data_IF_519220328958
#
_entry.id   IF_519220328958
#
_cell.length_a   1.000
_cell.length_b   1.000
_cell.length_c   1.000
_cell.angle_alpha   90.00
_cell.angle_beta   90.00
_cell.angle_gamma   90.00
#
_symmetry.space_group_name_H-M   'P 1'
#
loop_
_entity.id
_entity.type
_entity.pdbx_description
1 polymer ?
#
# COMPACT_ATOMS: atom_id res chain seq x y z
N UNK A 1 28.70 -82.05 10.69
CA UNK A 1 27.56 -82.74 10.61
C UNK A 1 26.56 -81.45 11.25
N UNK A 2 25.04 -81.14 10.38
CA UNK A 2 24.16 -80.50 10.95
C UNK A 2 24.35 -78.96 10.40
N UNK A 3 24.05 -79.05 8.94
CA UNK A 3 23.15 -77.70 8.31
C UNK A 3 22.53 -77.28 8.71
N UNK A 4 22.20 -75.99 9.30
CA UNK A 4 20.66 -74.82 9.84
C UNK A 4 20.78 -73.76 8.42
N UNK A 5 19.98 -73.90 7.48
CA UNK A 5 19.27 -73.01 6.41
C UNK A 5 18.44 -71.99 7.26
N UNK A 6 18.71 -70.49 7.60
CA UNK A 6 17.97 -70.12 8.02
C UNK A 6 17.08 -68.89 6.47
N UNK A 7 15.82 -69.18 6.54
CA UNK A 7 15.18 -68.54 5.59
C UNK A 7 15.36 -66.30 5.72
N UNK A 8 15.98 -65.70 4.69
CA UNK A 8 16.20 -64.30 4.53
C UNK A 8 14.56 -63.94 4.42
N UNK A 9 13.83 -63.05 5.43
CA UNK A 9 12.47 -62.32 5.12
C UNK A 9 13.04 -61.50 4.23
N UNK A 10 12.56 -60.97 2.94
CA UNK A 10 12.12 -59.58 2.28
C UNK A 10 11.59 -58.78 2.82
N UNK A 11 11.61 -57.83 3.44
CA UNK A 11 11.02 -56.62 3.81
C UNK A 11 10.92 -55.66 2.97
N UNK A 12 9.88 -55.92 2.25
CA UNK A 12 9.64 -54.60 1.02
C UNK A 12 8.98 -53.69 1.37
N UNK A 13 10.06 -52.54 1.62
CA UNK A 13 9.92 -51.12 2.08
C UNK A 13 8.56 -50.55 1.28
N UNK A 14 7.51 -50.32 1.20
CA UNK A 14 6.43 -49.61 0.35
C UNK A 14 6.92 -48.31 0.80
N UNK A 15 7.31 -47.13 -0.39
CA UNK A 15 7.42 -45.73 0.19
C UNK A 15 6.33 -44.90 -0.27
N UNK A 16 5.68 -44.84 0.44
CA UNK A 16 4.18 -43.92 0.38
C UNK A 16 5.05 -42.47 -0.26
N UNK A 17 4.83 -42.05 -1.34
CA UNK A 17 5.07 -40.76 -1.68
C UNK A 17 3.78 -39.69 -1.11
N UNK A 18 3.98 -39.16 -0.27
CA UNK A 18 3.42 -37.94 0.47
C UNK A 18 3.44 -37.02 -0.58
N UNK A 19 2.47 -36.36 -1.22
CA UNK A 19 2.90 -35.08 -1.94
C UNK A 19 2.12 -34.24 -1.30
N UNK A 20 2.66 -33.24 -0.38
CA UNK A 20 2.88 -32.72 0.31
C UNK A 20 2.26 -31.37 -0.10
N UNK A 21 0.95 -30.86 -0.30
CA UNK A 21 0.58 -29.42 -0.46
C UNK A 21 1.52 -28.38 0.13
N UNK A 22 2.19 -27.97 -0.27
CA UNK A 22 2.71 -26.73 0.04
C UNK A 22 2.53 -25.56 -0.07
N UNK A 23 1.41 -25.23 1.48
CA UNK A 23 1.41 -24.17 1.33
C UNK A 23 2.33 -23.22 1.67
N UNK A 24 1.71 -21.95 0.62
CA UNK A 24 2.86 -20.53 0.41
C UNK A 24 3.07 -20.09 1.42
N UNK A 25 4.36 -20.68 2.14
CA UNK A 25 5.08 -19.02 3.43
C UNK A 25 4.71 -18.17 2.98
N UNK A 26 4.30 -16.85 3.59
CA UNK A 26 4.75 -15.72 3.36
C UNK A 26 6.05 -15.48 3.33
N UNK A 27 6.59 -14.59 2.20
CA UNK A 27 8.04 -14.31 2.12
C UNK A 27 8.48 -12.99 3.47
N UNK A 28 8.85 -14.29 4.51
CA UNK A 28 9.35 -13.03 4.79
C UNK A 28 10.26 -12.06 4.69
N UNK A 29 10.44 -10.98 4.26
CA UNK A 29 11.51 -9.81 3.27
C UNK A 29 12.35 -10.11 4.94
N UNK A 30 13.70 -10.52 4.49
CA UNK A 30 14.41 -9.83 5.22
C UNK A 30 15.04 -8.63 5.53
N UNK A 31 15.45 -7.96 7.06
CA UNK A 31 15.61 -7.01 6.87
C UNK A 31 13.86 -5.88 7.34
N UNK A 32 12.92 -5.86 7.38
CA UNK A 32 11.72 -4.73 8.05
C UNK A 32 12.31 -4.41 9.43
N UNK A 33 12.01 -3.48 9.92
CA UNK A 33 11.95 -2.99 11.06
C UNK A 33 10.73 -3.66 11.61
N UNK A 34 10.66 -3.92 12.69
CA UNK A 34 9.66 -4.76 13.61
C UNK A 34 8.83 -4.13 13.83
N UNK A 35 7.78 -3.62 13.09
CA UNK A 35 6.77 -2.49 13.50
C UNK A 35 6.12 -1.87 11.82
N UNK A 36 6.63 -2.77 10.49
CA UNK A 36 5.95 -2.09 9.00
C UNK A 36 5.07 -2.63 8.85
N UNK A 37 3.85 -2.64 8.08
CA UNK A 37 2.74 -2.90 7.31
C UNK A 37 2.78 -2.12 6.37
N UNK A 38 3.20 -3.38 5.00
CA UNK A 38 2.92 -2.90 3.45
C UNK A 38 1.29 -3.78 2.98
N UNK A 39 1.12 -2.18 2.37
CA UNK A 39 -0.06 -2.47 1.38
C UNK A 39 0.13 -2.36 0.28
N UNK A 40 -0.58 -3.48 -0.52
CA UNK A 40 -0.11 -3.28 -1.91
C UNK A 40 1.86 -4.28 -2.29
N UNK A 41 2.20 -3.82 -2.73
CA UNK A 41 3.90 -4.42 -3.21
C UNK A 41 4.35 -3.92 -1.56
N UNK A 42 5.58 -5.01 -1.14
CA UNK A 42 6.48 -4.62 -0.68
C UNK A 42 7.62 -3.35 -1.05
N UNK A 43 7.79 -2.34 -0.99
CA UNK A 43 8.53 -1.64 -1.45
C UNK A 43 9.98 -1.30 -0.42
N UNK A 44 11.18 -0.79 -1.61
CA UNK A 44 12.59 -0.47 -1.02
C UNK A 44 11.79 0.78 -0.17
N UNK A 45 12.43 1.73 0.76
CA UNK A 45 12.82 3.11 1.73
C UNK A 45 13.76 3.95 1.16
N UNK A 46 14.82 3.25 0.22
CA UNK A 46 15.80 4.20 -0.03
C UNK A 46 15.51 4.97 -1.04
N UNK A 47 16.07 6.46 -0.92
CA UNK A 47 15.67 7.54 -2.19
C UNK A 47 14.35 8.57 -1.49
N UNK A 48 13.75 7.98 -0.71
CA UNK A 48 12.35 8.57 -0.26
C UNK A 48 12.67 10.17 -0.28
N UNK A 49 11.26 10.92 -1.05
CA UNK A 49 11.65 12.36 -0.79
C UNK A 49 10.73 12.63 0.12
N UNK A 50 10.70 14.16 0.85
CA UNK A 50 10.39 14.73 1.24
C UNK A 50 9.01 15.32 0.27
N UNK A 51 8.08 15.89 0.79
CA UNK A 51 6.82 16.88 -0.14
C UNK A 51 7.74 18.18 -0.85
N UNK A 52 8.61 18.60 -0.54
CA UNK A 52 9.21 19.60 -1.11
C UNK A 52 9.87 19.50 -2.32
N UNK A 53 10.19 18.20 -1.82
CA UNK A 53 11.73 17.79 -3.25
C UNK A 53 10.87 17.21 -4.17
N UNK A 54 9.41 16.70 -3.81
CA UNK A 54 8.50 16.47 -4.98
C UNK A 54 8.43 17.11 -5.96
N UNK A 55 7.37 18.23 -4.87
CA UNK A 55 7.14 19.57 -5.47
C UNK A 55 8.12 20.02 -6.95
N UNK A 56 9.44 19.81 -6.45
CA UNK A 56 10.87 20.49 -7.48
C UNK A 56 10.82 18.94 -8.49
N UNK A 57 10.78 18.26 -7.77
CA UNK A 57 11.07 17.29 -9.31
C UNK A 57 9.81 17.41 -10.33
N UNK A 58 8.07 17.50 -9.74
CA UNK A 58 7.19 18.09 -10.50
C UNK A 58 7.52 19.49 -11.42
N UNK A 59 7.84 20.44 -11.36
CA UNK A 59 8.01 21.82 -11.45
C UNK A 59 8.75 21.68 -12.85
N UNK A 60 9.58 20.53 -12.85
CA UNK A 60 10.60 19.74 -14.16
C UNK A 60 9.73 19.31 -15.03
N UNK A 61 8.94 18.62 -14.91
CA UNK A 61 8.53 17.18 -15.69
C UNK A 61 6.46 17.24 -15.84
N UNK A 62 6.02 17.83 -14.81
CA UNK A 62 4.44 18.03 -14.92
C UNK A 62 4.30 16.22 -13.87
N UNK A 63 5.19 15.14 -14.03
CA UNK A 63 4.45 14.26 -13.61
C UNK A 63 6.54 13.75 -13.02
N UNK A 64 6.02 12.54 -11.75
CA UNK A 64 6.93 12.13 -11.50
C UNK A 64 7.17 10.89 -10.71
N UNK A 65 8.12 9.84 -11.14
CA UNK A 65 7.89 8.33 -11.30
C UNK A 65 8.44 8.38 -9.16
N UNK A 66 8.05 8.75 -8.35
CA UNK A 66 8.73 8.61 -7.18
C UNK A 66 8.51 7.97 -5.88
N UNK A 67 9.31 7.77 -4.89
CA UNK A 67 8.85 7.74 -3.05
C UNK A 67 8.48 8.78 -2.56
N UNK A 68 8.12 8.93 -2.03
CA UNK A 68 7.34 9.86 -0.77
C UNK A 68 7.16 9.51 0.47
N UNK A 69 7.63 10.62 1.49
CA UNK A 69 7.14 10.15 3.11
C UNK A 69 6.28 11.42 3.81
N UNK A 70 5.38 10.90 4.25
CA UNK A 70 4.47 11.62 4.78
C UNK A 70 4.13 11.00 6.38
N UNK A 71 2.54 11.81 6.96
CA UNK A 71 1.96 11.76 7.70
C UNK A 71 0.44 11.59 7.39
N UNK A 72 -0.04 10.57 7.42
CA UNK A 72 -1.65 10.02 6.62
C UNK A 72 -2.35 10.91 7.69
N UNK A 73 -3.02 12.07 6.91
CA UNK A 73 -3.96 12.78 7.85
C UNK A 73 -5.41 12.28 7.60
N UNK A 74 -5.71 12.31 6.44
CA UNK A 74 -7.50 11.61 6.50
C UNK A 74 -7.22 10.08 5.08
N UNK A 75 -8.31 9.01 5.75
CA UNK A 75 -8.81 8.49 4.42
C UNK A 75 -10.20 8.18 4.42
N UNK A 76 -9.93 7.57 3.42
CA UNK A 76 -11.41 6.90 3.27
C UNK A 76 -12.22 6.16 3.69
N UNK A 77 -13.07 7.06 4.62
CA UNK A 77 -13.72 6.02 5.77
C UNK A 77 -14.50 4.76 5.19
N UNK A 78 -15.15 5.09 4.07
CA UNK A 78 -15.78 3.87 3.05
C UNK A 78 -15.27 2.83 2.94
N UNK A 79 -13.68 2.54 2.25
CA UNK A 79 -13.12 1.63 2.20
C UNK A 79 -11.79 1.69 2.19
N UNK A 80 -11.01 2.91 2.45
CA UNK A 80 -9.64 3.14 2.48
C UNK A 80 -8.85 3.26 1.12
N UNK A 81 -10.23 3.86 0.47
CA UNK A 81 -9.34 3.77 -1.28
C UNK A 81 -8.66 4.86 -1.74
N UNK A 82 -8.88 5.97 -1.19
CA UNK A 82 -7.62 6.91 -0.74
C UNK A 82 -7.26 7.51 0.11
N UNK A 83 -6.05 8.25 0.05
CA UNK A 83 -5.66 9.00 1.86
C UNK A 83 -5.18 10.38 1.31
N UNK A 84 -5.45 11.00 1.99
CA UNK A 84 -4.32 12.20 2.27
C UNK A 84 -3.00 12.21 3.22
N UNK A 85 -1.87 12.53 2.61
CA UNK A 85 -0.23 12.64 3.37
C UNK A 85 -0.27 14.11 3.29
N UNK A 86 -0.03 14.54 5.03
CA UNK A 86 1.21 15.61 4.77
C UNK A 86 2.64 15.22 5.17
N UNK A 87 3.11 16.36 3.90
CA UNK A 87 5.17 16.24 3.94
C UNK A 87 5.46 17.68 3.45
N UNK A 88 5.49 17.61 5.43
CA UNK A 88 5.98 19.85 5.27
C UNK A 88 4.92 20.06 5.09
N UNK A 89 4.94 20.86 4.10
CA UNK A 89 3.36 22.17 4.09
C UNK A 89 2.97 21.73 3.42
N UNK A 90 3.07 20.86 2.63
CA UNK A 90 1.94 19.81 1.45
C UNK A 90 1.18 19.00 1.75
N UNK A 91 0.08 18.85 1.38
CA UNK A 91 -1.00 17.55 1.73
C UNK A 91 -1.25 17.71 0.21
N UNK A 92 -0.63 15.97 0.34
CA UNK A 92 -0.75 14.90 -1.22
C UNK A 92 -2.10 14.14 -1.73
N UNK A 93 -2.82 14.37 -1.92
CA UNK A 93 -4.02 13.26 -2.16
C UNK A 93 -3.60 11.78 -2.94
N UNK A 94 -3.88 10.72 -1.92
CA UNK A 94 -3.15 9.51 -2.92
C UNK A 94 -3.90 8.78 -3.24
N UNK A 95 -3.96 7.91 -4.24
CA UNK A 95 -5.22 7.42 -4.91
C UNK A 95 -4.11 6.16 -5.35
N UNK A 96 -5.13 4.72 -5.10
CA UNK A 96 -4.57 3.20 -5.61
C UNK A 96 -5.12 3.12 -6.62
N UNK A 97 -3.80 2.97 -7.70
CA UNK A 97 -4.16 2.31 -9.09
C UNK A 97 -5.13 1.14 -9.17
N UNK A 98 -5.84 1.64 -9.98
CA UNK A 98 -7.02 0.83 -10.41
C UNK A 98 -7.39 -0.17 -8.99
N UNK A 99 -7.27 0.27 -7.92
CA UNK A 99 -7.78 -0.03 -6.61
C UNK A 99 -7.67 -1.15 -6.02
N UNK A 100 -6.00 -1.49 -6.59
CA UNK A 100 -5.29 -3.00 -6.66
C UNK A 100 -5.20 -3.16 -4.86
N UNK A 101 -4.52 -2.33 -4.19
CA UNK A 101 -4.70 -2.66 -2.75
C UNK A 101 -5.71 -0.83 -1.84
N UNK A 102 -5.79 -1.46 0.03
CA UNK A 102 -7.09 -0.61 0.41
C UNK A 102 -5.59 -0.11 1.48
N UNK A 103 -5.75 0.88 1.94
CA UNK A 103 -5.39 1.24 3.13
C UNK A 103 -6.82 0.84 4.42
N UNK A 104 -6.03 0.75 6.03
CA UNK A 104 -7.12 1.34 6.87
C UNK A 104 -8.15 1.89 7.21
N UNK A 105 -9.41 2.08 7.21
CA UNK A 105 -10.67 2.85 7.19
C UNK A 105 -10.63 3.84 8.42
N UNK A 106 -10.28 3.24 9.79
CA UNK A 106 -9.59 3.06 10.94
C UNK A 106 -8.27 3.36 11.65
N UNK A 107 -7.80 4.34 12.38
CA UNK A 107 -6.51 4.11 13.50
C UNK A 107 -5.11 3.99 12.43
N UNK A 108 -5.74 4.96 10.92
CA UNK A 108 -3.73 5.44 9.69
C UNK A 108 -4.02 6.65 9.93
N UNK A 109 -5.20 7.51 10.50
CA UNK A 109 -4.89 9.04 10.90
C UNK A 109 -3.32 9.07 12.13
N UNK A 110 -2.50 10.04 11.69
CA UNK A 110 -1.17 10.35 12.45
C UNK A 110 0.23 9.08 12.21
N UNK A 111 0.09 8.63 11.40
CA UNK A 111 0.77 6.95 11.15
C UNK A 111 1.72 7.60 9.94
N UNK A 112 3.11 7.52 9.99
CA UNK A 112 4.02 8.01 9.10
C UNK A 112 3.81 6.88 7.98
N UNK A 113 3.74 7.41 6.65
CA UNK A 113 3.92 6.28 5.50
C UNK A 113 4.85 6.69 4.70
N UNK A 114 5.01 5.86 3.79
CA UNK A 114 5.92 5.80 2.48
C UNK A 114 5.57 5.43 1.47
N UNK A 115 5.28 6.16 0.26
CA UNK A 115 4.24 5.68 -0.75
C UNK A 115 4.71 5.49 -2.65
N UNK A 116 4.73 4.56 -3.46
CA UNK A 116 5.58 4.86 -4.56
C UNK A 116 4.97 4.92 -5.73
N UNK A 117 5.21 5.59 -6.21
CA UNK A 117 4.11 5.83 -7.96
C UNK A 117 4.56 7.06 -8.68
N UNK A 118 3.40 7.54 -9.31
CA UNK A 118 3.71 8.61 -9.59
C UNK A 118 2.90 9.89 -9.25
N UNK A 119 3.37 10.95 -9.38
CA UNK A 119 3.10 12.14 -8.80
C UNK A 119 2.88 13.06 -9.71
N UNK A 120 1.52 14.19 -9.42
CA UNK A 120 0.88 15.06 -10.84
C UNK A 120 0.72 16.00 -10.21
N UNK A 121 0.22 17.32 -10.76
CA UNK A 121 -0.87 17.63 -10.39
C UNK A 121 -2.36 17.96 -10.85
N UNK A 122 -3.21 17.95 -10.18
CA UNK A 122 -4.97 17.40 -10.78
C UNK A 122 -5.64 18.26 -10.08
N UNK A 123 -6.62 18.46 -10.98
CA UNK A 123 -7.69 19.70 -11.00
C UNK A 123 -8.93 18.90 -10.45
N UNK A 124 -9.11 18.84 -9.03
CA UNK A 124 -10.69 18.17 -8.42
C UNK A 124 -11.56 18.86 -8.56
N UNK A 125 -12.46 18.14 -9.64
CA UNK A 125 -14.03 19.02 -10.00
C UNK A 125 -14.80 19.29 -8.61
N UNK A 126 -15.27 20.15 -8.34
CA UNK A 126 -16.53 20.33 -7.19
C UNK A 126 -17.27 18.83 -7.22
N UNK A 127 -18.08 18.15 -8.09
CA UNK A 127 -18.40 16.75 -7.70
C UNK A 127 -17.92 15.94 -7.14
N UNK A 128 -16.06 15.91 -7.62
CA UNK A 128 -15.36 15.10 -6.81
C UNK A 128 -14.75 15.39 -5.26
N UNK A 129 -14.79 16.66 -5.49
CA UNK A 129 -14.21 17.18 -4.09
C UNK A 129 -15.42 16.93 -3.45
N UNK A 130 -16.77 17.33 -3.59
CA UNK A 130 -17.72 16.87 -2.91
C UNK A 130 -18.04 15.08 -2.40
N UNK A 131 -17.70 14.39 -3.69
CA UNK A 131 -17.80 13.33 -3.42
C UNK A 131 -16.48 12.49 -2.38
N UNK A 132 -15.10 13.07 -2.07
CA UNK A 132 -14.05 13.05 -1.62
C UNK A 132 -14.42 13.17 0.28
N UNK A 133 -15.14 14.42 0.21
CA UNK A 133 -15.67 15.01 1.22
C UNK A 133 -16.65 13.83 2.05
N UNK A 134 -17.84 13.38 1.81
CA UNK A 134 -18.71 12.53 1.79
C UNK A 134 -18.26 11.04 2.13
N UNK A 135 -17.12 10.75 1.20
CA UNK A 135 -16.01 9.67 2.04
C UNK A 135 -15.73 9.42 3.12
N UNK A 136 -15.42 11.21 3.69
CA UNK A 136 -14.65 11.16 4.73
C UNK A 136 -15.06 11.42 5.85
N UNK A 137 -16.57 11.35 5.78
CA UNK A 137 -17.63 11.77 6.40
C UNK A 137 -18.14 12.60 6.95
N UNK A 138 -17.68 14.13 5.95
CA UNK A 138 -18.02 15.31 6.53
C UNK A 138 -19.74 15.41 6.65
N UNK A 139 -19.66 16.55 7.40
CA UNK A 139 -21.08 16.79 7.47
C UNK A 139 -21.66 17.56 6.00
N UNK A 140 -23.22 17.39 6.28
CA UNK A 140 -23.33 17.71 4.99
C UNK A 140 -23.49 19.64 4.64
N UNK A 141 -23.02 20.15 5.59
CA UNK A 141 -22.71 22.05 5.64
C UNK A 141 -21.38 21.86 5.07
N UNK A 142 -20.31 21.22 5.53
CA UNK A 142 -19.22 20.99 5.15
C UNK A 142 -19.24 20.46 3.20
N UNK A 143 -20.16 20.01 3.36
CA UNK A 143 -20.26 19.38 1.42
C UNK A 143 -20.26 20.51 0.55
N UNK A 144 -21.54 21.19 1.58
CA UNK A 144 -22.45 22.24 0.79
C UNK A 144 -21.50 23.50 0.54
N UNK A 145 -20.28 23.51 1.20
CA UNK A 145 -19.80 24.63 0.94
C UNK A 145 -18.21 24.95 0.40
N UNK A 146 -18.53 23.60 -0.26
CA UNK A 146 -17.78 22.70 -1.55
C UNK A 146 -18.25 23.78 -2.53
N UNK A 147 -17.50 25.01 -3.64
CA UNK A 147 -18.42 25.78 -4.46
C UNK A 147 -17.27 26.08 -5.58
N UNK A 148 -16.27 25.48 -5.24
CA UNK A 148 -14.74 25.48 -6.46
C UNK A 148 -13.92 24.66 -6.91
N UNK A 149 -13.66 24.23 -8.08
CA UNK A 149 -12.61 23.41 -7.96
C UNK A 149 -11.60 23.59 -7.19
N UNK A 150 -10.71 22.49 -7.44
CA UNK A 150 -8.96 22.88 -6.38
C UNK A 150 -7.71 22.03 -6.89
N UNK A 151 -6.80 22.46 -7.11
CA UNK A 151 -5.44 22.12 -7.91
C UNK A 151 -5.23 21.32 -6.65
N UNK A 152 -5.23 19.84 -6.68
CA UNK A 152 -4.55 19.05 -5.74
C UNK A 152 -2.71 18.96 -6.31
N UNK A 153 -1.66 18.37 -5.63
CA UNK A 153 -0.85 18.03 -5.24
C UNK A 153 -1.36 16.11 -5.21
N UNK A 154 -1.34 15.69 -6.02
CA UNK A 154 -1.77 14.03 -6.19
C UNK A 154 -0.69 13.16 -6.62
N UNK A 155 -1.17 12.00 -6.51
CA UNK A 155 -0.70 10.75 -6.66
C UNK A 155 -1.35 9.04 -6.68
N UNK A 156 -0.62 8.93 -7.73
CA UNK A 156 -1.49 7.74 -7.99
C UNK A 156 -0.31 6.09 -7.49
N UNK A 157 -0.65 5.43 -6.22
CA UNK A 157 0.49 4.60 -5.61
C UNK A 157 0.05 2.93 -6.40
N UNK A 158 1.42 3.00 -6.33
CA UNK A 158 1.42 1.00 -7.24
C UNK A 158 1.46 0.43 -6.34
#
# INVERSE_FOLDING_TARGET
MNNLFAPALFLTCSAALFIGCESATPVEAAGTPDNQTFYGSVIDTDGTMNGADMRAALDKSGRAEVRFEGEITATCAKKGCWMDVASGEDTVFVRFLDYGFFVPTEGAEGKRTVVQGEAFYDTLTVPMLKHYAEDAGKSQEEIDAITEPELRLAFTAT
#
